data_IF_528273110237
#
_entry.id   IF_528273110237
#
_cell.length_a   1.000
_cell.length_b   1.000
_cell.length_c   1.000
_cell.angle_alpha   90.00
_cell.angle_beta   90.00
_cell.angle_gamma   90.00
#
_symmetry.space_group_name_H-M   'P 1'
#
loop_
_entity.id
_entity.type
_entity.pdbx_description
1 polymer ?
#
# COMPACT_ATOMS: atom_id res chain seq x y z
N UNK A 1 37.80 20.94 -54.90
CA UNK A 1 37.66 21.37 -56.43
C UNK A 1 37.91 22.93 -56.58
N UNK A 2 38.53 22.84 -57.16
CA UNK A 2 38.94 24.37 -57.95
C UNK A 2 37.51 24.37 -59.03
N UNK A 3 36.68 25.61 -59.92
CA UNK A 3 36.06 25.33 -60.38
C UNK A 3 36.46 25.90 -61.55
N UNK A 4 36.25 25.22 -62.86
CA UNK A 4 37.02 25.61 -63.89
C UNK A 4 36.20 26.02 -64.93
N UNK A 5 35.30 26.16 -64.75
CA UNK A 5 33.82 27.42 -65.89
C UNK A 5 33.15 27.96 -64.66
N UNK A 6 32.47 28.89 -65.00
CA UNK A 6 31.80 30.15 -64.08
C UNK A 6 30.54 29.24 -63.83
N UNK A 7 29.80 28.40 -64.06
CA UNK A 7 28.55 27.54 -64.08
C UNK A 7 29.11 26.59 -62.99
N UNK A 8 30.00 26.01 -63.36
CA UNK A 8 30.63 25.25 -61.71
C UNK A 8 30.75 25.54 -60.29
N UNK A 9 31.32 27.23 -60.31
CA UNK A 9 31.59 28.08 -59.45
C UNK A 9 30.33 28.33 -58.89
N UNK A 10 29.28 28.56 -59.73
CA UNK A 10 27.52 28.75 -59.15
C UNK A 10 26.84 27.58 -58.41
N UNK A 11 27.17 26.71 -59.48
CA UNK A 11 26.79 25.18 -59.06
C UNK A 11 27.42 24.45 -57.35
N UNK A 12 28.36 25.23 -57.18
CA UNK A 12 29.16 24.68 -55.96
C UNK A 12 28.75 25.19 -55.17
N UNK A 13 28.54 26.91 -55.25
CA UNK A 13 28.01 28.03 -54.11
C UNK A 13 26.65 27.14 -53.97
N UNK A 14 25.72 26.89 -54.84
CA UNK A 14 24.02 26.69 -54.40
C UNK A 14 24.62 25.41 -53.53
N UNK A 15 25.44 24.32 -53.92
CA UNK A 15 25.34 23.15 -53.17
C UNK A 15 25.67 23.85 -51.51
N UNK A 16 26.60 24.43 -51.55
CA UNK A 16 27.62 24.53 -49.86
C UNK A 16 26.00 25.29 -49.39
N UNK A 17 25.37 26.40 -49.43
CA UNK A 17 23.94 26.55 -49.21
C UNK A 17 23.31 25.75 -48.78
N UNK A 18 23.30 25.13 -49.91
CA UNK A 18 22.09 23.90 -49.68
C UNK A 18 22.47 22.87 -48.10
N UNK A 19 23.71 22.48 -48.49
CA UNK A 19 24.59 21.55 -47.33
C UNK A 19 24.66 22.51 -45.92
N UNK A 20 24.84 24.13 -46.16
CA UNK A 20 24.56 24.40 -44.63
C UNK A 20 23.12 24.70 -44.30
N UNK A 21 22.38 24.59 -44.94
CA UNK A 21 21.14 24.70 -44.61
C UNK A 21 20.70 23.34 -44.09
N UNK A 22 20.67 22.20 -44.65
CA UNK A 22 20.30 20.95 -44.39
C UNK A 22 21.37 20.96 -42.78
N UNK A 23 22.64 21.21 -42.74
CA UNK A 23 22.89 20.83 -41.15
C UNK A 23 22.31 21.89 -40.18
N UNK A 24 21.71 22.99 -40.45
CA UNK A 24 20.81 24.03 -39.40
C UNK A 24 20.03 22.79 -39.34
N UNK A 25 18.96 22.25 -40.38
CA UNK A 25 17.93 21.77 -40.38
C UNK A 25 18.04 20.56 -39.40
N UNK A 26 18.99 19.86 -39.32
CA UNK A 26 19.28 18.56 -38.61
C UNK A 26 19.64 18.77 -37.48
N UNK A 27 20.00 20.11 -37.32
CA UNK A 27 20.45 20.75 -35.63
C UNK A 27 19.12 20.74 -34.90
N UNK A 28 18.14 21.59 -35.48
CA UNK A 28 16.98 21.80 -35.22
C UNK A 28 15.82 21.03 -35.08
N UNK A 29 15.97 19.86 -35.64
CA UNK A 29 15.34 18.40 -36.04
C UNK A 29 15.67 17.73 -34.35
N UNK A 30 16.43 17.76 -34.02
CA UNK A 30 17.50 16.80 -32.71
C UNK A 30 16.70 17.48 -31.55
N UNK A 31 17.27 19.01 -31.98
CA UNK A 31 16.73 20.42 -30.68
C UNK A 31 15.22 19.68 -30.22
N UNK A 32 14.06 19.91 -31.45
CA UNK A 32 13.12 19.59 -31.16
C UNK A 32 12.27 17.98 -31.02
N UNK A 33 13.07 17.06 -31.23
CA UNK A 33 13.26 15.89 -31.16
C UNK A 33 13.28 15.53 -29.50
N UNK A 34 14.39 15.88 -29.09
CA UNK A 34 14.94 16.04 -27.65
C UNK A 34 14.06 16.47 -26.60
N UNK A 35 13.65 18.19 -27.06
CA UNK A 35 12.49 18.86 -26.49
C UNK A 35 11.00 17.89 -26.34
N UNK A 36 11.03 17.36 -27.42
CA UNK A 36 9.63 16.64 -27.08
C UNK A 36 9.53 14.88 -26.21
N UNK A 37 10.95 14.75 -26.63
CA UNK A 37 11.16 13.40 -25.41
C UNK A 37 10.78 14.35 -24.18
N UNK A 38 11.56 15.29 -23.85
CA UNK A 38 11.98 15.75 -22.33
C UNK A 38 10.56 16.10 -22.14
N UNK A 39 9.27 16.77 -22.64
CA UNK A 39 8.15 17.01 -22.42
C UNK A 39 7.24 15.78 -22.04
N UNK A 40 7.35 14.51 -23.21
CA UNK A 40 6.70 13.72 -22.86
C UNK A 40 7.13 12.83 -21.46
N UNK A 41 8.61 12.62 -21.26
CA UNK A 41 8.67 12.03 -20.09
C UNK A 41 8.00 12.59 -18.65
N UNK A 42 8.57 13.97 -18.73
CA UNK A 42 7.27 15.50 -17.70
C UNK A 42 5.79 15.13 -17.59
N UNK A 43 5.49 15.29 -18.75
CA UNK A 43 3.87 15.44 -18.53
C UNK A 43 3.82 13.95 -18.50
N UNK A 44 3.92 12.91 -18.62
CA UNK A 44 3.60 10.86 -17.80
C UNK A 44 4.19 11.37 -16.05
N UNK A 45 5.22 11.80 -15.98
CA UNK A 45 5.43 11.78 -14.44
C UNK A 45 4.23 12.75 -13.45
N UNK A 46 4.18 13.62 -14.21
CA UNK A 46 2.95 14.75 -13.79
C UNK A 46 1.95 13.97 -13.67
N UNK A 47 1.65 13.31 -14.84
CA UNK A 47 -0.11 12.70 -14.79
C UNK A 47 0.10 11.52 -13.61
N UNK A 48 0.90 10.94 -13.38
CA UNK A 48 1.38 9.94 -12.19
C UNK A 48 1.35 10.48 -11.31
N UNK A 49 1.85 11.31 -10.80
CA UNK A 49 1.42 12.23 -9.62
C UNK A 49 0.14 12.72 -9.39
N UNK A 50 -0.44 13.40 -10.41
CA UNK A 50 -1.74 13.35 -9.95
C UNK A 50 -2.80 12.47 -9.86
N UNK A 51 -2.61 10.96 -10.56
CA UNK A 51 -3.41 10.04 -10.46
C UNK A 51 -3.28 9.26 -9.27
N UNK A 52 -1.75 9.80 -8.46
CA UNK A 52 -1.70 9.29 -7.26
C UNK A 52 -2.54 9.77 -5.86
N UNK A 53 -2.72 11.10 -6.39
CA UNK A 53 -2.85 12.33 -5.51
C UNK A 53 -4.39 12.10 -5.56
N UNK A 54 -5.06 12.11 -6.40
CA UNK A 54 -6.59 11.62 -6.93
C UNK A 54 -6.74 10.42 -6.05
N UNK A 55 -6.19 9.34 -6.90
CA UNK A 55 -6.78 8.48 -5.71
C UNK A 55 -6.40 7.98 -4.13
N UNK A 56 -5.59 8.94 -3.56
CA UNK A 56 -5.56 9.62 -2.37
C UNK A 56 -6.81 9.97 -1.66
N UNK A 57 -6.78 10.96 -2.72
CA UNK A 57 -8.00 12.16 -2.43
C UNK A 57 -9.95 10.88 -1.96
N UNK A 58 -9.47 10.52 -3.02
CA UNK A 58 -10.89 9.42 -3.00
C UNK A 58 -11.18 8.73 -2.22
N UNK A 59 -9.96 7.50 -2.17
CA UNK A 59 -9.87 7.23 -0.63
C UNK A 59 -10.20 8.07 0.88
N UNK A 60 -9.87 9.30 0.72
CA UNK A 60 -10.46 10.31 1.87
C UNK A 60 -11.80 10.66 1.72
N UNK A 61 -12.47 10.52 0.95
CA UNK A 61 -14.29 10.86 0.92
C UNK A 61 -14.57 9.62 1.00
N UNK A 62 -14.10 8.94 2.01
CA UNK A 62 -14.62 7.42 3.23
C UNK A 62 -15.79 8.30 3.96
N UNK A 63 -17.33 8.67 3.50
CA UNK A 63 -18.01 9.38 4.51
C UNK A 63 -18.97 10.80 3.91
N UNK A 64 -18.43 11.01 2.44
CA UNK A 64 -19.44 12.25 1.67
C UNK A 64 -20.42 11.12 0.86
N UNK A 65 -21.79 11.78 0.99
CA UNK A 65 -22.86 11.36 0.18
C UNK A 65 -22.48 11.70 -1.16
N UNK A 66 -21.59 12.81 -1.75
CA UNK A 66 -21.36 12.82 -3.34
C UNK A 66 -19.99 13.00 -3.02
N UNK A 67 -18.95 11.73 -3.58
CA UNK A 67 -17.21 11.47 -3.19
C UNK A 67 -17.08 12.51 -4.75
N UNK A 68 -17.57 12.95 -5.16
CA UNK A 68 -17.07 13.50 -6.59
C UNK A 68 -16.62 14.44 -6.79
N UNK A 69 -17.28 15.33 -6.10
CA UNK A 69 -16.74 17.68 -5.62
C UNK A 69 -17.49 18.09 -6.76
N UNK A 70 -17.97 17.33 -7.48
CA UNK A 70 -18.75 18.07 -8.67
C UNK A 70 -20.48 18.38 -7.15
N UNK A 71 -20.75 19.94 -7.88
CA UNK A 71 -22.07 20.45 -7.93
C UNK A 71 -23.35 19.63 -8.63
N UNK A 72 -23.82 19.10 -8.08
CA UNK A 72 -25.05 18.51 -8.62
C UNK A 72 -26.61 19.26 -8.16
N UNK A 73 -26.95 19.10 -9.32
CA UNK A 73 -28.64 20.06 -9.17
C UNK A 73 -29.51 18.74 -8.03
N UNK A 74 -29.56 18.29 -7.46
CA UNK A 74 -30.42 17.53 -6.73
C UNK A 74 -31.67 18.22 -6.30
N UNK A 75 -32.87 17.43 -7.38
CA UNK A 75 -34.15 17.59 -7.26
C UNK A 75 -34.71 16.31 -5.66
N UNK A 76 -35.16 17.32 -4.80
CA UNK A 76 -35.86 17.15 -3.45
C UNK A 76 -35.80 15.46 -3.15
N UNK A 77 -36.64 14.88 -4.19
CA UNK A 77 -36.55 13.54 -4.14
C UNK A 77 -35.37 12.38 -4.41
N UNK A 78 -34.51 12.86 -5.49
CA UNK A 78 -33.53 12.40 -5.65
C UNK A 78 -32.24 12.37 -4.13
N UNK A 79 -32.04 13.55 -3.69
CA UNK A 79 -31.10 14.05 -2.51
C UNK A 79 -31.79 12.70 -1.47
N UNK A 80 -33.33 12.95 -1.31
CA UNK A 80 -33.71 12.01 -0.20
C UNK A 80 -33.55 10.61 -0.08
N UNK A 81 -33.72 10.07 -1.39
CA UNK A 81 -33.39 8.69 -1.79
C UNK A 81 -31.64 8.32 -1.31
N UNK A 82 -30.99 9.37 -2.01
CA UNK A 82 -29.35 9.33 -1.81
C UNK A 82 -28.74 9.42 0.04
N UNK A 83 -29.74 10.38 0.33
CA UNK A 83 -29.20 10.46 1.80
C UNK A 83 -29.50 8.60 2.99
N UNK A 84 -30.61 8.13 2.39
CA UNK A 84 -31.31 7.28 3.12
C UNK A 84 -30.38 5.67 2.67
N UNK A 85 -30.05 5.89 1.32
CA UNK A 85 -29.25 4.86 0.75
C UNK A 85 -27.66 4.91 1.89
N UNK A 86 -27.04 6.07 1.77
CA UNK A 86 -25.74 6.34 2.52
C UNK A 86 -26.22 6.04 3.93
N UNK A 87 -27.10 6.19 4.32
CA UNK A 87 -27.39 6.05 5.90
C UNK A 87 -27.25 4.69 6.13
N UNK A 88 -27.75 3.53 5.56
CA UNK A 88 -27.98 2.21 5.27
C UNK A 88 -26.68 2.01 5.27
N UNK A 89 -25.61 1.88 4.36
CA UNK A 89 -24.67 1.60 4.16
C UNK A 89 -23.48 2.21 4.87
N UNK A 90 -23.50 3.25 6.16
CA UNK A 90 -23.10 3.29 6.85
C UNK A 90 -22.98 2.90 8.36
N UNK A 91 -24.69 2.39 8.45
CA UNK A 91 -24.73 1.30 9.55
C UNK A 91 -24.19 -0.28 8.98
N UNK A 92 -24.22 -0.65 7.66
CA UNK A 92 -24.12 -2.40 7.39
C UNK A 92 -22.25 -2.24 8.08
N UNK A 93 -21.57 -0.91 7.12
CA UNK A 93 -20.46 -0.59 7.86
C UNK A 93 -19.59 -0.79 8.58
N UNK A 94 -20.34 -0.15 9.76
CA UNK A 94 -20.54 -0.18 11.61
C UNK A 94 -20.30 -1.68 11.72
N UNK A 95 -21.48 -2.39 11.61
CA UNK A 95 -21.86 -3.71 12.10
C UNK A 95 -20.88 -4.43 11.87
N UNK A 96 -20.46 -4.22 10.39
CA UNK A 96 -18.98 -5.49 9.84
C UNK A 96 -17.99 -4.95 10.90
N UNK A 97 -17.35 -3.65 10.79
CA UNK A 97 -16.28 -3.37 11.40
C UNK A 97 -16.54 -3.92 13.31
N UNK A 98 -17.55 -3.59 13.41
CA UNK A 98 -17.72 -4.49 15.29
C UNK A 98 -17.57 -5.84 15.52
N UNK A 99 -18.33 -6.79 14.67
CA UNK A 99 -17.86 -8.28 14.41
C UNK A 99 -16.84 -8.27 13.71
N UNK A 100 -16.37 -7.83 13.15
CA UNK A 100 -14.99 -8.14 12.86
C UNK A 100 -13.58 -7.82 14.37
N UNK A 101 -14.04 -6.94 15.14
CA UNK A 101 -13.61 -6.16 16.21
C UNK A 101 -13.67 -7.84 17.24
N UNK A 102 -15.10 -7.78 17.71
CA UNK A 102 -14.99 -8.64 18.34
C UNK A 102 -14.70 -10.09 18.31
N UNK A 103 -14.41 -10.84 16.88
CA UNK A 103 -13.55 -11.97 16.18
C UNK A 103 -12.33 -11.81 16.56
N UNK A 104 -11.55 -10.85 16.52
CA UNK A 104 -10.06 -10.20 16.71
C UNK A 104 -10.19 -10.33 18.56
N UNK A 105 -11.14 -9.61 19.24
CA UNK A 105 -10.72 -10.09 21.34
C UNK A 105 -10.76 -11.44 21.02
N UNK A 106 -12.23 -12.18 20.52
CA UNK A 106 -12.11 -13.49 20.89
C UNK A 106 -11.40 -14.73 20.50
N UNK A 107 -10.31 -13.98 19.36
CA UNK A 107 -9.07 -14.74 18.79
C UNK A 107 -8.03 -14.46 20.29
N UNK A 108 -7.60 -13.05 20.00
CA UNK A 108 -6.94 -12.77 21.34
C UNK A 108 -6.85 -13.52 22.87
N UNK A 109 -8.31 -13.80 23.41
CA UNK A 109 -8.36 -14.41 24.36
C UNK A 109 -8.17 -16.01 24.14
N UNK A 110 -8.28 -16.52 23.41
CA UNK A 110 -7.90 -17.88 22.68
C UNK A 110 -6.62 -17.79 22.42
N UNK A 111 -5.78 -17.03 22.55
CA UNK A 111 -4.71 -16.74 22.22
C UNK A 111 -3.82 -17.08 23.17
N UNK A 112 -4.04 -15.86 24.45
CA UNK A 112 -3.70 -15.83 25.42
C UNK A 112 -4.10 -17.44 26.74
N UNK A 113 -5.25 -18.02 26.27
CA UNK A 113 -5.43 -19.10 27.21
C UNK A 113 -4.10 -20.29 26.28
N UNK A 114 -4.13 -20.25 24.97
CA UNK A 114 -3.64 -21.14 24.23
C UNK A 114 -1.84 -21.34 24.78
N UNK A 115 -0.93 -19.79 24.65
CA UNK A 115 0.03 -19.48 25.61
C UNK A 115 0.30 -20.11 27.18
N UNK A 116 -0.51 -19.94 27.42
CA UNK A 116 -0.60 -20.47 29.24
C UNK A 116 -0.77 -21.98 29.16
N UNK A 117 -1.64 -22.36 28.44
CA UNK A 117 -1.61 -23.81 28.62
C UNK A 117 0.28 -24.61 27.97
N UNK A 118 0.61 -24.00 26.48
CA UNK A 118 2.12 -23.98 25.95
C UNK A 118 2.89 -23.72 27.14
N UNK A 119 3.15 -23.01 28.10
CA UNK A 119 4.01 -22.60 29.04
C UNK A 119 4.27 -23.20 30.00
N UNK A 120 2.68 -23.85 30.00
CA UNK A 120 2.71 -25.16 31.47
C UNK A 120 3.20 -26.23 30.66
N UNK A 121 2.63 -26.49 29.81
CA UNK A 121 3.44 -27.93 29.07
C UNK A 121 5.02 -27.58 29.16
N UNK A 122 5.54 -26.59 28.25
CA UNK A 122 6.99 -26.36 28.22
C UNK A 122 7.95 -26.47 29.83
N UNK A 123 7.12 -25.85 30.82
CA UNK A 123 7.99 -26.14 32.29
C UNK A 123 7.56 -27.56 32.31
N UNK A 124 6.76 -28.43 32.29
CA UNK A 124 6.24 -30.10 32.72
C UNK A 124 7.62 -30.69 31.35
N UNK A 125 7.83 -30.46 30.54
CA UNK A 125 8.82 -31.37 29.63
C UNK A 125 10.51 -30.72 30.26
N UNK A 126 10.50 -30.00 30.68
CA UNK A 126 11.53 -28.99 30.90
C UNK A 126 11.75 -30.04 32.30
N UNK A 127 11.36 -29.70 33.40
CA UNK A 127 10.93 -30.78 34.88
C UNK A 127 11.33 -32.07 34.31
N UNK A 128 10.60 -32.58 32.99
CA UNK A 128 10.44 -34.68 33.00
C UNK A 128 11.72 -34.89 32.98
N UNK A 129 12.65 -33.56 31.60
CA UNK A 129 13.98 -33.76 31.17
C UNK A 129 15.15 -33.65 32.32
N UNK A 130 15.13 -32.27 32.99
CA UNK A 130 16.05 -32.48 34.34
C UNK A 130 15.90 -33.62 34.90
N UNK A 131 14.60 -34.44 35.43
CA UNK A 131 14.55 -35.32 35.73
C UNK A 131 15.12 -36.57 35.61
N UNK A 132 15.39 -37.02 34.34
CA UNK A 132 16.09 -37.75 33.52
C UNK A 132 17.52 -37.44 33.46
N UNK A 133 17.70 -36.45 33.39
CA UNK A 133 19.42 -36.01 33.47
C UNK A 133 19.96 -36.44 34.77
N UNK A 134 18.93 -35.82 35.65
CA UNK A 134 19.33 -36.00 37.13
C UNK A 134 19.90 -37.57 37.83
N UNK A 135 18.40 -38.45 37.44
CA UNK A 135 18.71 -39.70 37.50
C UNK A 135 20.23 -40.36 37.57
N UNK A 136 20.47 -39.71 36.16
CA UNK A 136 22.09 -40.26 35.86
C UNK A 136 23.31 -40.28 36.71
N UNK A 137 22.73 -38.67 37.13
CA UNK A 137 24.13 -38.30 38.55
C UNK A 137 23.25 -38.18 40.06
N UNK A 138 22.80 -39.23 40.33
CA UNK A 138 22.19 -38.52 41.45
C UNK A 138 20.52 -38.81 41.80
N UNK A 139 20.71 -38.71 43.48
CA UNK A 139 18.51 -38.05 43.68
C UNK A 139 18.62 -36.69 43.72
N UNK A 140 17.62 -36.40 42.66
CA UNK A 140 16.79 -35.78 42.02
C UNK A 140 16.31 -34.99 43.27
N UNK A 141 16.30 -33.44 43.36
CA UNK A 141 15.82 -32.48 44.57
C UNK A 141 14.65 -31.64 44.27
N UNK A 142 13.91 -31.80 42.68
CA UNK A 142 12.99 -30.94 41.86
C UNK A 142 11.76 -31.18 42.17
N UNK A 143 10.82 -30.20 42.91
CA UNK A 143 9.45 -30.29 43.29
C UNK A 143 8.39 -30.83 42.14
N UNK A 144 7.85 -31.61 41.88
CA UNK A 144 6.97 -32.26 41.15
C UNK A 144 5.62 -31.21 41.04
N UNK A 145 5.97 -30.39 39.42
CA UNK A 145 4.92 -29.82 39.28
C UNK A 145 3.66 -30.26 39.43
N UNK A 146 2.28 -29.91 40.54
CA UNK A 146 1.31 -30.41 40.64
C UNK A 146 0.12 -30.43 39.11
N UNK A 147 0.33 -30.91 38.32
CA UNK A 147 -0.86 -30.94 37.25
C UNK A 147 -0.31 -32.63 37.08
N UNK A 148 -2.07 -33.59 37.00
CA UNK A 148 -1.58 -35.14 36.50
C UNK A 148 -0.82 -34.83 34.97
N UNK A 149 -1.18 -36.45 34.15
CA UNK A 149 -0.94 -36.96 33.06
C UNK A 149 -0.57 -35.83 31.84
N UNK A 150 0.58 -35.48 31.14
CA UNK A 150 0.99 -34.76 30.11
C UNK A 150 -0.66 -34.71 29.30
N UNK A 151 -0.81 -33.33 29.45
CA UNK A 151 -1.97 -33.47 27.99
C UNK A 151 -1.04 -33.62 26.43
N UNK A 152 -2.55 -33.77 25.80
CA UNK A 152 -2.20 -34.01 24.32
C UNK A 152 -1.30 -32.92 23.57
N UNK A 153 -0.96 -32.66 22.77
CA UNK A 153 -0.46 -31.47 21.77
C UNK A 153 -2.08 -31.02 21.35
N UNK A 154 -1.39 -29.58 22.39
CA UNK A 154 -3.00 -28.39 21.93
C UNK A 154 -2.59 -27.73 20.60
N UNK A 155 -3.41 -28.12 19.74
CA UNK A 155 -3.69 -27.19 18.42
C UNK A 155 -3.90 -26.01 18.54
N UNK A 156 -3.31 -25.24 17.61
CA UNK A 156 -3.30 -23.68 17.50
C UNK A 156 -4.49 -23.11 17.27
N UNK A 157 -5.07 -21.89 17.77
CA UNK A 157 -6.07 -21.92 17.15
C UNK A 157 -6.39 -21.74 15.74
N UNK A 158 -6.46 -21.76 15.12
CA UNK A 158 -6.82 -21.70 13.38
C UNK A 158 -7.63 -20.59 13.17
N UNK A 159 -6.72 -19.85 12.15
CA UNK A 159 -7.41 -18.82 11.65
C UNK A 159 -8.33 -19.19 10.57
N UNK A 160 -9.72 -18.84 10.34
CA UNK A 160 -10.43 -19.41 9.67
C UNK A 160 -10.28 -18.30 8.25
N UNK A 161 -9.89 -18.53 7.13
CA UNK A 161 -9.03 -18.28 6.12
C UNK A 161 -9.81 -17.06 4.96
N UNK A 162 -10.84 -16.64 5.96
CA UNK A 162 -11.97 -16.03 5.30
C UNK A 162 -11.97 -14.84 5.41
N UNK A 163 -11.09 -13.95 6.59
CA UNK A 163 -10.74 -12.46 6.74
C UNK A 163 -9.68 -12.19 5.81
N UNK A 164 -9.73 -11.01 4.94
CA UNK A 164 -8.45 -11.05 4.74
C UNK A 164 -7.59 -9.85 5.43
N UNK A 165 -6.37 -10.67 5.72
CA UNK A 165 -5.31 -9.72 6.31
C UNK A 165 -5.44 -9.06 5.30
N UNK A 166 -6.18 -7.96 5.91
CA UNK A 166 -5.76 -6.40 5.11
C UNK A 166 -4.77 -5.81 6.14
N UNK A 167 -3.48 -6.31 6.26
CA UNK A 167 -1.99 -5.51 6.89
C UNK A 167 -2.06 -4.12 6.55
N UNK A 168 -3.35 -3.18 6.88
CA UNK A 168 -3.12 -1.49 6.65
C UNK A 168 -3.23 -1.08 7.88
N UNK A 169 -2.72 -1.25 8.45
CA UNK A 169 -2.48 -0.01 9.63
C UNK A 169 -2.24 1.62 9.13
N UNK A 170 -3.23 1.95 8.95
CA UNK A 170 -3.36 3.30 8.41
C UNK A 170 -4.35 4.07 9.39
N UNK A 171 -3.66 4.34 10.86
CA UNK A 171 -3.90 4.89 12.03
C UNK A 171 -3.27 6.19 11.53
N UNK A 172 -3.36 7.01 10.93
CA UNK A 172 -3.12 8.46 10.72
C UNK A 172 -3.98 9.45 11.63
N UNK A 173 -3.17 9.35 12.48
CA UNK A 173 -3.17 10.82 13.38
C UNK A 173 -3.37 12.25 12.82
N UNK A 174 -4.40 12.65 12.65
CA UNK A 174 -4.50 14.05 12.32
C UNK A 174 -3.36 15.07 12.68
N UNK A 175 -2.55 15.35 12.47
CA UNK A 175 -1.54 16.42 12.86
C UNK A 175 -1.87 17.26 11.76
N UNK A 176 -2.99 18.44 12.34
CA UNK A 176 -3.43 19.63 12.07
C UNK A 176 -2.08 20.63 11.97
N UNK A 177 -1.19 20.36 10.92
CA UNK A 177 0.02 21.70 11.33
C UNK A 177 0.22 22.61 9.61
N UNK A 178 -0.88 23.43 10.16
CA UNK A 178 -1.54 24.77 8.93
C UNK A 178 0.15 25.45 9.15
N UNK A 179 1.07 25.82 7.74
CA UNK A 179 1.95 26.47 7.80
C UNK A 179 1.95 26.99 6.41
N UNK A 180 1.34 28.10 6.73
CA UNK A 180 1.48 29.12 5.69
C UNK A 180 3.13 29.96 5.64
N UNK A 181 3.37 29.21 4.18
CA UNK A 181 4.43 30.43 3.61
C UNK A 181 4.33 30.75 2.16
N UNK A 182 4.09 31.95 2.15
CA UNK A 182 4.07 32.93 1.10
C UNK A 182 4.90 32.33 -0.33
#
# INVERSE_FOLDING_TARGET
>A
MEPKTKREAELLAALHISEQTNQIYQRRMIELQATNILNEVYCKALREQLAFREAKKSRKGKGRLMGDGLLVLLTSDFFYERVVEFEEEQQRKQREKEERQMGKEERKKALTVWEEKVAKRQKILKWASDKKKDKVKGRFTGVQPKLGMLPPAIPKPKVNAEVPESSGSDDEADDEGETDIL
#
